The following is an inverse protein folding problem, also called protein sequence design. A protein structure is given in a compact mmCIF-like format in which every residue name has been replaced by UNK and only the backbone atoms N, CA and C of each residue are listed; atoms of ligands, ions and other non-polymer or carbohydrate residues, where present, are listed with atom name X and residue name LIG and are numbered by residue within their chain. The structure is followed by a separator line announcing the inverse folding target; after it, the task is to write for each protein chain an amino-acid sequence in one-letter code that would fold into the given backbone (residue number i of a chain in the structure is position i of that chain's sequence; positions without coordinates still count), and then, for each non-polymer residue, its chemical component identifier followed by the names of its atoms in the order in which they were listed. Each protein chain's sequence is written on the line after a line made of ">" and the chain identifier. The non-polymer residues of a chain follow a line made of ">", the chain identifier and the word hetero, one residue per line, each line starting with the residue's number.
data_IF_280047743889
#
_entry.id   IF_280047743889
#
_cell.length_a   1.000
_cell.length_b   1.000
_cell.length_c   1.000
_cell.angle_alpha   90.00
_cell.angle_beta   90.00
_cell.angle_gamma   90.00
#
_symmetry.space_group_name_H-M   'P 1'
#
loop_
_entity.id
_entity.type
_entity.pdbx_description
1 polymer ?
#
# COMPACT_ATOMS: atom_id res chain seq x y z
N UNK A 1 20.92 -55.90 28.52
CA UNK A 1 19.35 -56.93 28.99
C UNK A 1 18.38 -56.32 28.11
N UNK A 2 18.62 -56.67 27.23
CA UNK A 2 17.41 -57.77 26.58
C UNK A 2 16.04 -56.70 26.43
N UNK A 3 15.90 -56.26 25.16
CA UNK A 3 15.11 -57.29 23.83
C UNK A 3 13.52 -57.04 24.45
N UNK A 4 13.20 -56.63 23.57
CA UNK A 4 12.51 -57.46 21.72
C UNK A 4 10.44 -56.78 22.39
N UNK A 5 9.66 -57.16 21.26
CA UNK A 5 9.70 -57.11 19.95
C UNK A 5 8.40 -56.82 19.57
N UNK A 6 7.87 -56.57 18.69
CA UNK A 6 7.11 -56.70 17.41
C UNK A 6 5.50 -57.32 17.60
N UNK A 7 4.35 -57.17 16.45
CA UNK A 7 3.97 -57.67 15.44
C UNK A 7 2.44 -57.22 15.74
N UNK A 8 1.98 -57.03 14.66
CA UNK A 8 1.64 -57.22 13.10
C UNK A 8 0.63 -57.89 12.87
N UNK A 9 -0.03 -57.74 11.82
CA UNK A 9 -1.10 -58.62 10.64
C UNK A 9 -2.99 -58.83 11.87
N UNK A 10 -3.92 -59.00 10.64
CA UNK A 10 -3.64 -59.19 9.22
C UNK A 10 -5.61 -58.46 8.83
N UNK A 11 -6.27 -58.48 7.67
CA UNK A 11 -6.89 -58.88 6.92
C UNK A 11 -7.54 -60.02 7.13
N UNK A 12 -8.87 -60.01 6.49
CA UNK A 12 -10.24 -60.80 5.87
C UNK A 12 -11.37 -59.72 5.22
N UNK A 13 -11.54 -59.51 4.65
CA UNK A 13 -12.04 -60.22 3.14
C UNK A 13 -13.48 -60.80 3.50
N UNK A 14 -13.98 -60.25 2.02
CA UNK A 14 -15.05 -60.81 1.23
C UNK A 14 -16.36 -60.96 1.54
N UNK A 15 -17.07 -60.70 0.48
CA UNK A 15 -18.92 -61.21 0.43
C UNK A 15 -19.27 -60.09 -0.67
N UNK A 16 -19.64 -60.18 -1.80
CA UNK A 16 -20.10 -59.80 -2.80
C UNK A 16 -21.36 -60.23 -3.21
N UNK A 17 -22.23 -59.69 -3.83
CA UNK A 17 -23.57 -59.76 -4.56
C UNK A 17 -23.89 -58.67 -5.58
N UNK A 18 -23.31 -59.64 -7.17
CA UNK A 18 -23.70 -58.09 -8.23
C UNK A 18 -25.13 -58.22 -8.47
N UNK A 19 -26.16 -57.07 -8.70
CA UNK A 19 -27.07 -56.82 -9.43
C UNK A 19 -26.87 -55.90 -10.63
N UNK A 20 -26.48 -56.37 -12.49
CA UNK A 20 -26.86 -55.59 -12.78
C UNK A 20 -28.14 -54.81 -13.51
N UNK A 21 -27.85 -53.39 -13.66
CA UNK A 21 -28.89 -53.66 -15.19
C UNK A 21 -28.71 -52.31 -15.74
N UNK A 22 -28.51 -52.75 -16.89
CA UNK A 22 -27.60 -51.08 -18.00
C UNK A 22 -28.42 -50.78 -18.21
N UNK A 23 -28.53 -49.30 -18.68
CA UNK A 23 -28.94 -47.87 -19.48
C UNK A 23 -28.29 -47.16 -19.88
N UNK A 24 -28.01 -46.82 -21.01
CA UNK A 24 -27.47 -45.95 -22.39
C UNK A 24 -26.45 -44.70 -21.58
N UNK A 25 -25.28 -45.00 -22.70
CA UNK A 25 -24.55 -43.59 -22.60
C UNK A 25 -25.53 -42.86 -23.71
N UNK A 26 -25.31 -41.24 -23.24
CA UNK A 26 -25.32 -39.79 -23.63
C UNK A 26 -23.74 -39.17 -23.19
N UNK A 27 -23.14 -39.39 -24.05
CA UNK A 27 -21.95 -38.35 -23.80
C UNK A 27 -22.24 -36.85 -25.09
N UNK A 28 -22.00 -36.01 -23.62
CA UNK A 28 -22.12 -34.34 -24.04
C UNK A 28 -20.97 -33.92 -22.61
N UNK A 29 -20.12 -33.72 -23.13
CA UNK A 29 -18.74 -32.82 -22.81
C UNK A 29 -19.47 -31.42 -22.34
N UNK A 30 -19.53 -31.08 -21.40
CA UNK A 30 -19.71 -29.43 -20.83
C UNK A 30 -18.04 -29.32 -19.75
N UNK A 31 -17.46 -28.53 -20.17
CA UNK A 31 -16.76 -27.69 -19.67
C UNK A 31 -17.48 -27.13 -18.76
N UNK A 32 -17.33 -27.22 -17.22
CA UNK A 32 -17.61 -26.41 -15.81
C UNK A 32 -16.86 -25.02 -16.50
N UNK A 33 -17.24 -24.07 -16.95
CA UNK A 33 -17.45 -22.69 -16.63
C UNK A 33 -18.07 -22.82 -15.25
N UNK A 34 -17.34 -22.37 -14.55
CA UNK A 34 -17.49 -21.62 -12.91
C UNK A 34 -19.00 -20.62 -13.38
N UNK A 35 -19.97 -20.71 -13.79
CA UNK A 35 -20.91 -19.78 -13.63
C UNK A 35 -20.94 -19.28 -12.14
N UNK A 36 -20.61 -18.32 -12.22
CA UNK A 36 -20.64 -17.30 -11.01
C UNK A 36 -22.31 -16.72 -10.66
N UNK A 37 -22.29 -17.40 -9.16
CA UNK A 37 -23.79 -17.08 -8.60
C UNK A 37 -24.15 -15.28 -9.28
N UNK A 38 -24.64 -15.20 -10.36
CA UNK A 38 -25.34 -14.31 -10.77
C UNK A 38 -26.93 -14.05 -10.41
N UNK A 39 -26.83 -13.21 -9.23
CA UNK A 39 -27.88 -12.82 -8.62
C UNK A 39 -28.06 -12.35 -7.26
N UNK A 40 -27.31 -12.88 -6.29
CA UNK A 40 -27.18 -11.81 -4.83
C UNK A 40 -27.10 -10.42 -5.03
N UNK A 41 -27.41 -9.48 -4.27
CA UNK A 41 -27.17 -8.13 -4.55
C UNK A 41 -26.10 -7.52 -3.51
N UNK A 42 -25.26 -7.01 -4.38
CA UNK A 42 -23.82 -7.38 -3.38
C UNK A 42 -23.97 -6.22 -1.93
N UNK A 43 -23.26 -6.22 -0.53
CA UNK A 43 -23.58 -5.74 0.08
C UNK A 43 -25.43 -5.92 0.95
N UNK A 44 -25.69 -6.82 0.69
CA UNK A 44 -27.25 -7.02 1.77
C UNK A 44 -27.07 -8.24 2.50
N UNK A 45 -27.83 -7.04 3.15
CA UNK A 45 -28.11 -8.35 4.61
C UNK A 45 -28.37 -7.16 6.09
N UNK A 46 -27.56 -7.51 7.01
CA UNK A 46 -27.48 -6.90 8.13
C UNK A 46 -26.83 -5.43 8.36
N UNK A 47 -27.09 -4.62 8.57
CA UNK A 47 -26.79 -3.05 8.34
C UNK A 47 -26.73 -2.45 9.85
N UNK A 48 -26.88 -2.91 10.66
CA UNK A 48 -26.89 -2.73 12.15
C UNK A 48 -25.45 -1.94 12.92
N UNK A 49 -24.18 -2.91 11.99
CA UNK A 49 -23.24 -3.02 12.39
C UNK A 49 -22.11 -2.64 11.59
N UNK A 50 -21.13 -2.42 11.73
CA UNK A 50 -19.45 -2.26 10.54
C UNK A 50 -18.26 -3.10 11.96
N UNK A 51 -17.54 -4.06 11.26
CA UNK A 51 -16.71 -3.99 12.04
C UNK A 51 -15.50 -3.81 11.00
N UNK A 52 -14.76 -2.61 11.22
CA UNK A 52 -13.38 -2.15 10.32
C UNK A 52 -12.20 -2.79 10.83
N UNK A 53 -11.09 -3.62 10.09
CA UNK A 53 -9.97 -3.61 9.81
C UNK A 53 -8.75 -2.44 9.71
N UNK A 54 -8.44 -1.73 10.28
CA UNK A 54 -7.51 -0.81 9.90
C UNK A 54 -6.28 -0.77 10.23
N UNK A 55 -5.40 -0.31 10.15
CA UNK A 55 -3.58 0.63 10.82
C UNK A 55 -4.11 2.15 11.54
N UNK A 56 -4.92 2.34 11.07
CA UNK A 56 -5.20 3.95 11.48
C UNK A 56 -5.93 4.04 12.92
N UNK A 57 -4.92 3.76 13.51
CA UNK A 57 -5.05 4.03 15.03
C UNK A 57 -4.38 5.14 15.83
N UNK A 58 -2.71 5.54 15.74
CA UNK A 58 -2.09 6.56 16.01
C UNK A 58 -1.79 7.92 15.18
N UNK A 59 -1.53 9.11 15.90
CA UNK A 59 -1.06 10.39 15.26
C UNK A 59 -2.39 10.36 14.31
N UNK A 60 -1.85 11.33 13.01
CA UNK A 60 -2.82 11.53 12.10
C UNK A 60 -3.33 10.98 10.87
N UNK A 61 -3.00 9.96 11.15
CA UNK A 61 -4.18 8.43 10.64
C UNK A 61 -5.38 8.31 11.49
N UNK A 62 -5.28 8.42 13.24
CA UNK A 62 -6.07 8.27 13.46
C UNK A 62 -7.12 9.74 13.45
N UNK A 63 -6.89 10.99 13.58
CA UNK A 63 -7.32 11.70 13.24
C UNK A 63 -8.33 12.17 12.10
N UNK A 64 -7.65 11.60 10.70
CA UNK A 64 -7.96 11.12 9.73
C UNK A 64 -9.48 9.96 9.49
N UNK A 65 -9.10 9.09 10.42
CA UNK A 65 -10.19 8.01 10.54
C UNK A 65 -11.42 8.80 11.19
N UNK A 66 -11.26 9.35 12.35
CA UNK A 66 -12.12 10.26 13.09
C UNK A 66 -12.83 10.99 12.26
N UNK A 67 -12.64 12.25 11.43
CA UNK A 67 -13.20 12.67 10.80
C UNK A 67 -14.06 11.96 10.13
N UNK A 68 -13.56 10.59 9.10
CA UNK A 68 -14.15 10.44 8.23
C UNK A 68 -15.82 9.48 8.94
N UNK A 69 -15.08 8.72 10.49
CA UNK A 69 -16.53 8.24 10.90
C UNK A 69 -17.46 9.03 11.74
N UNK A 70 -17.06 10.90 11.96
CA UNK A 70 -17.98 11.33 12.26
C UNK A 70 -19.08 11.71 10.80
N UNK A 71 -18.59 11.87 9.84
CA UNK A 71 -19.27 11.46 8.46
C UNK A 71 -20.57 10.32 8.24
N UNK A 72 -19.65 9.28 8.60
CA UNK A 72 -20.35 7.65 8.36
C UNK A 72 -21.42 8.07 9.47
N UNK A 73 -21.34 8.51 10.88
CA UNK A 73 -22.34 8.37 11.64
C UNK A 73 -23.62 9.32 11.38
N UNK A 74 -23.39 10.23 10.93
CA UNK A 74 -24.17 11.35 10.12
C UNK A 74 -24.96 10.66 8.99
N UNK A 75 -24.41 9.72 7.70
CA UNK A 75 -24.55 9.88 6.83
C UNK A 75 -25.61 7.93 7.19
N UNK A 76 -25.12 7.42 8.69
CA UNK A 76 -25.73 5.69 8.64
C UNK A 76 -25.65 6.20 10.05
N UNK A 77 -27.25 6.90 10.66
CA UNK A 77 -26.91 7.21 12.17
C UNK A 77 -27.62 5.53 12.57
N UNK A 78 -28.23 4.36 11.80
CA UNK A 78 -28.31 3.14 12.48
C UNK A 78 -27.25 1.78 12.44
N UNK A 79 -26.92 2.32 11.46
CA UNK A 79 -24.94 1.28 11.99
C UNK A 79 -24.25 2.26 12.21
N UNK A 80 -23.41 1.05 13.74
CA UNK A 80 -22.62 0.68 14.99
C UNK A 80 -21.39 0.76 13.96
N UNK A 81 -20.72 2.05 13.92
CA UNK A 81 -19.06 1.53 13.44
C UNK A 81 -18.21 0.56 14.49
N UNK A 82 -17.77 -0.05 14.53
CA UNK A 82 -16.50 -0.81 15.74
C UNK A 82 -15.69 -0.49 14.60
N UNK A 83 -14.46 0.07 15.48
CA UNK A 83 -13.19 0.30 15.11
C UNK A 83 -12.66 -0.95 15.80
N UNK A 84 -11.96 -1.74 14.73
CA UNK A 84 -10.82 -3.13 15.10
C UNK A 84 -9.91 -2.94 14.05
N UNK A 85 -9.46 -1.32 14.46
CA UNK A 85 -7.61 -0.75 14.18
C UNK A 85 -6.70 -1.77 15.05
N UNK A 86 -5.73 -2.61 14.64
CA UNK A 86 -4.29 -2.87 14.82
C UNK A 86 -2.97 -1.77 14.20
N UNK A 87 -2.53 -1.03 14.87
CA UNK A 87 -1.43 -0.22 14.48
C UNK A 87 -0.02 -0.52 14.48
N UNK A 88 0.32 0.31 13.26
CA UNK A 88 2.08 -0.03 13.02
C UNK A 88 2.23 -1.05 11.74
N UNK A 89 3.57 -0.30 10.94
CA UNK A 89 3.98 -0.96 10.11
C UNK A 89 3.62 -1.12 8.71
N UNK A 90 2.58 -0.04 8.64
CA UNK A 90 2.28 -0.38 7.16
C UNK A 90 0.97 -0.90 7.04
N UNK A 91 0.59 -1.55 8.20
CA UNK A 91 -0.93 -2.53 8.14
C UNK A 91 -0.55 -3.73 8.20
N UNK A 92 1.55 -4.29 8.53
CA UNK A 92 1.83 -5.52 8.67
C UNK A 92 1.37 -6.29 9.56
N UNK A 93 0.65 -5.74 10.68
CA UNK A 93 0.25 -6.83 12.14
C UNK A 93 -1.01 -6.98 11.50
N UNK A 94 -1.77 -5.79 11.09
CA UNK A 94 -3.18 -6.16 10.89
C UNK A 94 -3.50 -7.00 9.65
N UNK A 95 -2.45 -7.36 8.67
CA UNK A 95 -2.94 -8.05 7.75
C UNK A 95 -2.01 -9.82 8.41
N UNK A 96 -1.21 -9.86 9.14
CA UNK A 96 -1.22 -11.25 10.09
C UNK A 96 -2.36 -11.76 10.04
N UNK A 97 -2.82 -10.83 11.09
CA UNK A 97 -4.18 -11.30 11.79
C UNK A 97 -5.10 -11.31 10.82
N UNK A 98 -5.40 -10.66 9.69
CA UNK A 98 -6.40 -10.43 9.03
C UNK A 98 -6.34 -11.68 8.27
N UNK A 99 -5.03 -12.45 7.80
CA UNK A 99 -4.82 -13.86 7.14
C UNK A 99 -5.11 -14.65 7.78
N UNK A 100 -5.16 -14.84 8.94
CA UNK A 100 -5.58 -16.01 10.25
C UNK A 100 -7.03 -15.88 10.02
N UNK A 101 -7.57 -14.67 10.12
CA UNK A 101 -9.14 -14.60 10.39
C UNK A 101 -9.72 -15.05 8.96
N UNK A 102 -9.22 -14.69 7.79
CA UNK A 102 -10.08 -14.86 6.90
C UNK A 102 -9.68 -16.55 6.48
N UNK A 103 -8.80 -17.13 6.49
CA UNK A 103 -8.49 -18.62 6.59
C UNK A 103 -9.49 -19.56 7.32
N UNK A 104 -9.31 -18.85 8.39
CA UNK A 104 -10.34 -19.83 9.60
C UNK A 104 -12.19 -19.39 9.42
N UNK A 105 -12.30 -18.74 8.19
CA UNK A 105 -13.83 -18.12 7.83
C UNK A 105 -14.89 -16.97 8.74
N UNK A 106 -13.47 -16.46 9.07
CA UNK A 106 -13.78 -15.29 10.20
C UNK A 106 -13.45 -13.89 10.09
N UNK A 107 -13.99 -13.67 8.77
CA UNK A 107 -13.36 -12.28 8.48
C UNK A 107 -14.11 -10.73 9.23
N UNK A 108 -13.79 -9.75 9.33
CA UNK A 108 -14.19 -8.64 9.57
C UNK A 108 -15.51 -8.48 8.69
N UNK A 109 -15.84 -7.24 8.54
CA UNK A 109 -16.97 -6.91 7.49
C UNK A 109 -16.90 -6.28 6.46
N UNK A 110 -15.19 -5.30 6.96
CA UNK A 110 -14.83 -4.88 5.59
C UNK A 110 -13.36 -4.55 6.77
N UNK A 111 -12.22 -4.51 5.47
CA UNK A 111 -10.68 -4.43 5.79
C UNK A 111 -10.26 -3.51 5.10
N UNK A 112 -9.04 -2.67 5.61
CA UNK A 112 -8.24 -1.82 4.11
C UNK A 112 -6.94 -2.74 4.00
N UNK A 113 -7.04 -2.32 2.92
CA UNK A 113 -5.50 -2.96 2.26
C UNK A 113 -5.04 -1.96 0.80
N UNK A 114 -4.32 -1.89 0.24
CA UNK A 114 -3.71 -0.80 -1.05
C UNK A 114 -4.33 -1.56 -2.01
N UNK A 115 -5.23 -1.06 -2.79
CA UNK A 115 -5.22 -1.15 -4.18
C UNK A 115 -4.66 -1.44 -5.14
N UNK A 116 -4.63 -2.50 -5.67
CA UNK A 116 -4.08 -3.46 -7.03
C UNK A 116 -3.34 -4.80 -6.47
N UNK A 117 -2.22 -4.68 -6.63
CA UNK A 117 -1.83 -6.25 -6.84
C UNK A 117 -1.66 -7.09 -4.91
N UNK A 118 -1.93 -6.11 -4.45
CA UNK A 118 -2.00 -6.19 -2.74
C UNK A 118 -3.03 -7.37 -2.57
N UNK A 119 -4.54 -7.39 -3.26
CA UNK A 119 -5.55 -8.04 -2.92
C UNK A 119 -5.49 -9.52 -3.51
N UNK A 120 -4.79 -9.97 -4.44
CA UNK A 120 -4.37 -10.94 -5.62
C UNK A 120 -4.94 -11.96 -4.68
N UNK A 121 -4.16 -12.10 -3.79
CA UNK A 121 -3.89 -13.70 -3.12
C UNK A 121 -5.23 -13.95 -2.39
N UNK A 122 -5.89 -12.83 -1.53
CA UNK A 122 -7.36 -12.48 -1.42
C UNK A 122 -8.33 -13.14 -2.18
N UNK A 123 -8.34 -12.57 -3.57
CA UNK A 123 -9.32 -12.80 -4.85
C UNK A 123 -9.11 -14.24 -4.95
N UNK A 124 -7.68 -14.39 -5.42
CA UNK A 124 -7.81 -16.16 -5.79
C UNK A 124 -8.37 -17.42 -4.82
N UNK A 125 -7.93 -16.70 -3.28
CA UNK A 125 -8.45 -17.79 -2.32
C UNK A 125 -10.30 -17.50 -2.68
N UNK A 126 -11.03 -16.41 -3.22
CA UNK A 126 -12.46 -16.37 -2.78
C UNK A 126 -12.73 -15.68 -1.59
N UNK A 127 -11.64 -15.13 -1.24
CA UNK A 127 -12.48 -14.40 0.18
C UNK A 127 -13.14 -13.11 -0.18
N UNK A 128 -13.05 -12.59 -0.89
CA UNK A 128 -13.39 -11.59 -1.08
C UNK A 128 -14.85 -11.49 -2.49
N UNK A 129 -15.72 -10.39 -2.17
CA UNK A 129 -17.03 -9.91 -3.17
C UNK A 129 -16.28 -8.98 -4.03
N UNK A 130 -17.01 -9.70 -5.87
CA UNK A 130 -16.98 -8.52 -6.55
C UNK A 130 -17.81 -7.60 -6.18
N UNK A 131 -17.58 -6.42 -6.42
CA UNK A 131 -18.42 -4.98 -5.60
C UNK A 131 -18.20 -3.85 -7.10
N UNK A 132 -18.19 -4.32 -7.97
CA UNK A 132 -17.98 -4.01 -9.58
C UNK A 132 -19.58 -3.44 -9.68
N UNK A 133 -20.56 -3.62 -9.26
CA UNK A 133 -22.22 -2.89 -9.05
C UNK A 133 -22.20 -2.03 -8.17
N UNK A 134 -21.34 -1.89 -6.92
CA UNK A 134 -21.44 -0.71 -5.97
C UNK A 134 -21.25 0.31 -6.88
N UNK A 135 -20.00 0.32 -7.54
CA UNK A 135 -19.42 1.52 -8.44
C UNK A 135 -20.80 2.04 -9.19
N UNK A 136 -21.18 1.21 -10.07
CA UNK A 136 -22.78 1.85 -10.75
C UNK A 136 -23.70 2.40 -9.89
N UNK A 137 -23.96 2.15 -8.66
CA UNK A 137 -24.78 2.08 -7.80
C UNK A 137 -24.83 3.76 -7.20
N UNK A 138 -23.06 3.69 -6.52
CA UNK A 138 -22.63 5.01 -6.15
C UNK A 138 -21.82 6.53 -6.94
N UNK A 139 -22.19 5.80 -8.48
CA UNK A 139 -21.47 6.40 -9.44
C UNK A 139 -20.55 6.97 -9.22
N UNK A 140 -19.62 5.80 -9.31
CA UNK A 140 -17.56 5.79 -8.94
C UNK A 140 -17.35 6.29 -10.69
N UNK A 141 -17.50 4.92 -11.56
CA UNK A 141 -16.70 5.21 -12.67
C UNK A 141 -16.88 6.70 -13.35
N UNK A 142 -17.66 7.39 -13.14
CA UNK A 142 -17.68 8.85 -13.60
C UNK A 142 -16.77 9.70 -13.18
N UNK A 143 -16.64 9.50 -11.72
CA UNK A 143 -16.01 10.12 -10.74
C UNK A 143 -14.53 9.67 -10.20
N UNK A 144 -14.17 8.97 -10.70
CA UNK A 144 -12.78 8.05 -10.66
C UNK A 144 -12.02 8.23 -11.90
N UNK A 145 -10.65 8.92 -11.72
CA UNK A 145 -10.37 8.81 -12.88
C UNK A 145 -9.77 7.59 -13.79
N UNK A 146 -9.61 7.29 -14.86
CA UNK A 146 -9.62 6.23 -15.54
C UNK A 146 -8.11 5.02 -15.26
N UNK A 147 -7.33 5.98 -15.06
CA UNK A 147 -5.73 5.20 -14.58
C UNK A 147 -6.39 4.59 -13.10
N UNK A 148 -7.22 5.07 -12.10
CA UNK A 148 -7.17 4.61 -11.35
C UNK A 148 -8.26 3.30 -11.62
N UNK A 149 -9.01 3.54 -12.21
CA UNK A 149 -10.34 2.46 -12.37
C UNK A 149 -9.55 1.20 -12.90
N UNK A 150 -8.73 1.57 -14.06
CA UNK A 150 -7.63 0.48 -14.73
C UNK A 150 -7.33 -0.62 -13.50
N UNK A 151 -6.21 0.12 -12.38
CA UNK A 151 -5.44 -0.04 -11.40
C UNK A 151 -6.41 -1.08 -10.19
N UNK A 152 -8.03 -1.03 -9.84
CA UNK A 152 -8.91 -1.45 -9.30
C UNK A 152 -9.42 -2.43 -10.11
N UNK A 153 -8.70 -2.78 -11.31
CA UNK A 153 -9.80 -3.70 -11.99
C UNK A 153 -8.89 -5.24 -12.38
N UNK A 154 -9.44 -6.31 -12.04
CA UNK A 154 -9.04 -7.59 -11.63
C UNK A 154 -9.80 -8.42 -12.62
N UNK A 155 -8.81 -8.95 -13.34
CA UNK A 155 -9.70 -10.04 -14.68
C UNK A 155 -11.08 -9.27 -14.82
N UNK A 156 -11.54 -8.25 -14.97
CA UNK A 156 -12.96 -7.48 -15.29
C UNK A 156 -13.69 -7.02 -14.15
N UNK A 157 -13.28 -7.35 -13.35
CA UNK A 157 -14.06 -7.38 -11.72
C UNK A 157 -13.32 -5.85 -10.89
N UNK A 158 -13.70 -5.52 -9.46
CA UNK A 158 -13.39 -4.82 -8.88
C UNK A 158 -13.59 -5.24 -7.23
N UNK A 159 -12.35 -5.50 -6.74
CA UNK A 159 -12.82 -6.20 -5.00
C UNK A 159 -12.52 -4.86 -4.06
N UNK A 160 -12.63 -3.73 -4.70
CA UNK A 160 -11.95 -2.89 -3.16
C UNK A 160 -12.75 -1.66 -3.87
N UNK A 161 -13.31 -0.52 -3.07
CA UNK A 161 -12.91 0.60 -2.63
C UNK A 161 -12.37 1.75 -2.03
N UNK A 162 -10.92 2.54 -2.86
CA UNK A 162 -10.58 3.69 -2.32
C UNK A 162 -11.18 4.45 -1.73
N UNK A 163 -10.24 5.09 -0.78
CA UNK A 163 -10.62 6.11 0.51
C UNK A 163 -10.11 7.56 -0.16
N UNK A 164 -8.29 7.38 -0.71
CA UNK A 164 -7.48 8.30 -0.95
C UNK A 164 -7.08 7.80 -2.33
N UNK A 165 -6.00 8.47 -2.34
CA UNK A 165 -4.84 8.43 -3.23
C UNK A 165 -3.59 9.14 -2.47
N UNK A 166 -2.59 8.74 -2.61
CA UNK A 166 -1.20 8.97 -2.12
C UNK A 166 -0.50 8.84 -3.18
N UNK A 167 0.99 9.97 -3.27
CA UNK A 167 2.30 10.04 -4.01
C UNK A 167 3.34 8.94 -2.52
N UNK A 168 4.05 8.59 -3.28
CA UNK A 168 5.06 7.52 -2.27
C UNK A 168 6.18 8.40 -2.41
N UNK A 169 7.06 9.38 -3.74
CA UNK A 169 8.45 9.52 -4.05
C UNK A 169 8.62 10.97 -3.70
N UNK A 170 8.53 11.21 -2.53
CA UNK A 170 8.12 12.70 -1.51
C UNK A 170 9.16 12.81 -0.94
N UNK A 171 10.36 13.76 -1.20
CA UNK A 171 11.39 14.05 -0.19
C UNK A 171 10.73 15.29 0.77
N UNK A 172 10.79 15.12 2.06
CA UNK A 172 10.15 16.17 3.06
C UNK A 172 12.42 16.41 3.10
N UNK A 173 12.18 17.50 3.36
CA UNK A 173 13.96 18.45 3.97
C UNK A 173 13.82 19.44 4.99
N UNK A 174 14.20 19.64 5.70
CA UNK A 174 14.18 20.58 6.60
C UNK A 174 14.96 21.92 5.82
N UNK A 175 14.64 23.09 5.96
CA UNK A 175 15.30 24.78 5.46
C UNK A 175 16.31 24.56 6.40
N UNK A 176 16.43 24.68 7.80
CA UNK A 176 17.80 24.80 8.67
C UNK A 176 18.70 23.98 8.29
N UNK A 177 18.66 23.00 8.44
CA UNK A 177 19.39 21.86 7.70
C UNK A 177 20.50 21.81 6.75
N UNK A 178 19.45 22.25 5.10
CA UNK A 178 20.09 22.91 4.29
C UNK A 178 21.09 23.82 4.25
N UNK A 179 20.31 25.48 5.17
CA UNK A 179 21.30 26.33 4.92
C UNK A 179 22.24 26.39 5.78
N UNK A 180 22.33 25.49 6.64
CA UNK A 180 23.40 25.31 7.36
C UNK A 180 24.31 24.53 6.71
N UNK A 181 24.31 23.92 5.90
CA UNK A 181 25.17 22.92 4.79
C UNK A 181 25.27 23.93 3.74
N UNK A 182 24.87 24.72 3.50
CA UNK A 182 25.19 25.88 2.38
C UNK A 182 24.32 25.79 0.74
N UNK A 183 22.96 24.85 1.45
CA UNK A 183 22.44 24.41 -0.02
C UNK A 183 21.44 25.67 0.61
N UNK A 184 20.78 25.57 -1.26
CA UNK A 184 19.96 26.29 -1.12
C UNK A 184 17.95 25.31 -1.17
N UNK A 185 17.21 25.36 0.03
CA UNK A 185 16.09 24.89 -0.26
C UNK A 185 15.22 25.30 -1.18
N UNK A 186 15.28 26.31 -2.14
CA UNK A 186 14.43 26.19 -3.03
C UNK A 186 14.73 25.84 -4.37
N UNK A 187 16.25 25.40 -4.46
CA UNK A 187 16.99 24.31 -5.25
C UNK A 187 16.87 22.70 -5.12
N UNK A 188 16.39 22.04 -4.87
CA UNK A 188 16.70 21.09 -5.05
C UNK A 188 17.26 20.34 -6.01
N UNK A 189 18.35 19.24 -5.75
CA UNK A 189 18.97 18.30 -6.61
C UNK A 189 18.33 18.18 -7.49
N UNK A 190 18.62 17.53 -8.96
CA UNK A 190 17.69 17.64 -9.96
C UNK A 190 17.91 15.65 -10.28
N UNK A 191 18.77 15.26 -9.79
CA UNK A 191 20.00 13.54 -9.63
C UNK A 191 20.17 13.32 -8.87
N UNK A 192 19.94 11.53 -8.98
CA UNK A 192 20.34 10.48 -7.49
C UNK A 192 22.09 11.18 -6.85
N UNK A 193 22.35 11.44 -8.15
CA UNK A 193 24.31 11.75 -7.94
C UNK A 193 24.43 13.29 -7.18
N UNK A 194 23.47 14.01 -7.53
CA UNK A 194 24.05 15.25 -6.99
C UNK A 194 23.09 15.55 -5.54
N UNK A 195 22.32 14.25 -5.34
CA UNK A 195 21.75 14.65 -4.54
C UNK A 195 22.26 13.97 -3.13
N UNK A 196 22.96 12.62 -3.59
CA UNK A 196 24.29 12.07 -2.91
C UNK A 196 25.21 13.00 -2.32
N UNK A 197 25.73 13.77 -3.31
CA UNK A 197 26.52 15.39 -3.25
C UNK A 197 26.34 15.96 -2.02
N UNK A 198 25.02 16.35 -1.93
CA UNK A 198 23.96 17.29 -1.18
C UNK A 198 24.36 16.51 0.15
N UNK A 199 24.38 15.24 0.37
CA UNK A 199 24.15 14.21 1.87
C UNK A 199 25.41 14.48 1.97
N UNK A 200 26.84 14.67 1.36
CA UNK A 200 28.08 14.62 2.10
C UNK A 200 28.40 15.85 2.29
N UNK A 201 27.93 17.30 2.04
CA UNK A 201 27.44 18.01 2.39
C UNK A 201 27.53 18.63 3.92
N UNK A 202 25.65 17.83 3.84
CA UNK A 202 25.32 17.71 4.99
C UNK A 202 25.74 16.97 5.86
N UNK A 203 26.69 15.88 5.90
CA UNK A 203 27.61 15.38 6.95
C UNK A 203 28.98 16.07 7.08
N UNK A 204 29.37 16.80 6.54
CA UNK A 204 30.09 17.57 6.52
C UNK A 204 29.96 18.59 7.64
N UNK A 205 28.61 19.37 7.43
CA UNK A 205 28.09 20.22 8.63
C UNK A 205 28.02 19.85 9.77
N UNK A 206 28.33 18.38 9.99
CA UNK A 206 27.92 17.86 11.18
C UNK A 206 26.45 17.19 11.28
N UNK A 207 25.37 17.18 10.34
CA UNK A 207 24.09 16.94 10.32
C UNK A 207 23.67 15.38 9.82
N UNK A 208 22.79 14.19 10.35
CA UNK A 208 22.48 13.49 9.77
C UNK A 208 21.75 13.91 8.12
N UNK A 209 22.32 13.26 6.78
CA UNK A 209 21.95 13.66 5.81
C UNK A 209 20.57 12.87 5.28
N UNK A 210 19.88 11.59 6.07
CA UNK A 210 18.99 11.30 5.50
C UNK A 210 18.33 10.14 6.84
N UNK A 211 17.16 10.48 7.07
CA UNK A 211 16.45 9.42 8.14
C UNK A 211 15.83 7.82 7.02
N UNK A 212 15.44 7.17 7.48
CA UNK A 212 14.77 5.87 7.35
C UNK A 212 14.39 5.18 8.56
N UNK A 213 13.08 4.53 8.56
CA UNK A 213 12.22 3.44 9.29
C UNK A 213 12.55 2.04 9.49
N UNK A 214 11.49 1.64 9.78
CA UNK A 214 11.29 0.06 9.60
C UNK A 214 11.43 -0.63 8.03
N UNK A 215 11.66 -1.66 7.99
CA UNK A 215 11.61 -2.33 6.16
C UNK A 215 10.77 -1.87 5.54
N UNK A 216 9.23 -1.35 5.89
CA UNK A 216 8.71 -0.86 4.90
C UNK A 216 9.56 1.02 4.19
N UNK A 217 9.37 1.48 4.96
CA UNK A 217 9.97 3.18 4.71
C UNK A 217 11.75 2.64 4.23
N UNK A 218 12.54 2.18 4.04
CA UNK A 218 13.07 1.42 3.58
C UNK A 218 13.30 0.95 2.20
N UNK A 219 11.93 0.15 2.01
CA UNK A 219 10.97 -0.37 0.63
C UNK A 219 10.94 1.47 -0.10
N UNK A 220 10.37 2.23 0.83
CA UNK A 220 9.70 3.47 -0.18
C UNK A 220 10.86 4.07 -1.20
N UNK A 221 11.92 4.40 0.12
CA UNK A 221 13.49 5.17 -0.18
C UNK A 221 13.70 4.50 -1.53
N UNK A 222 13.78 2.96 -2.00
CA UNK A 222 14.50 1.74 -2.55
C UNK A 222 13.94 1.97 -3.65
N UNK A 223 12.36 1.56 -3.72
CA UNK A 223 11.57 2.09 -5.09
C UNK A 223 11.84 3.63 -5.58
N UNK A 224 12.26 4.43 -4.74
CA UNK A 224 12.13 6.28 -5.56
C UNK A 224 12.89 5.86 -6.09
N UNK A 225 14.21 5.03 -6.21
CA UNK A 225 15.57 5.27 -5.92
C UNK A 225 15.50 4.22 -7.59
N UNK A 226 14.99 3.03 -7.33
CA UNK A 226 14.81 2.42 -8.97
C UNK A 226 14.17 3.44 -9.87
N UNK A 227 12.74 3.85 -9.83
CA UNK A 227 12.06 4.71 -10.35
C UNK A 227 12.90 5.77 -10.80
N UNK A 228 13.78 6.49 -10.27
CA UNK A 228 15.17 7.57 -10.66
C UNK A 228 15.61 7.17 -11.32
N UNK A 229 16.08 6.21 -11.43
CA UNK A 229 17.07 5.57 -12.19
C UNK A 229 16.62 4.70 -13.47
N UNK A 230 15.59 4.17 -13.38
CA UNK A 230 15.11 3.56 -14.38
C UNK A 230 14.40 4.50 -15.75
N UNK A 231 13.28 5.04 -14.42
CA UNK A 231 12.38 6.26 -14.94
C UNK A 231 10.49 4.86 -15.31
N UNK A 232 10.05 5.84 -15.47
CA UNK A 232 8.78 5.19 -15.11
C UNK A 232 8.64 3.75 -15.95
N UNK A 233 8.81 3.68 -17.22
CA UNK A 233 8.41 2.71 -18.16
C UNK A 233 9.22 1.29 -17.88
N UNK A 234 10.68 1.37 -17.99
CA UNK A 234 11.36 0.49 -17.26
C UNK A 234 11.57 0.23 -15.87
N UNK A 235 11.44 0.90 -14.78
CA UNK A 235 10.05 0.46 -13.23
C UNK A 235 9.09 -0.28 -13.73
N UNK A 236 7.90 0.27 -14.77
CA UNK A 236 6.80 -0.40 -14.48
C UNK A 236 7.67 -1.79 -15.29
N UNK A 237 7.97 -2.02 -16.29
CA UNK A 237 8.52 -3.50 -16.72
C UNK A 237 9.17 -4.20 -15.99
N UNK A 238 9.98 -4.05 -14.45
CA UNK A 238 10.25 -4.73 -13.68
C UNK A 238 9.01 -6.06 -13.40
N UNK A 239 7.98 -5.87 -13.50
CA UNK A 239 6.85 -6.26 -12.70
C UNK A 239 5.91 -7.32 -14.31
N UNK A 240 6.29 -6.52 -15.35
CA UNK A 240 5.54 -7.62 -16.38
C UNK A 240 7.00 -8.39 -17.07
N UNK A 241 7.84 -8.62 -16.55
CA UNK A 241 9.44 -8.96 -16.60
C UNK A 241 10.10 -8.55 -18.37
N UNK A 242 9.41 -7.35 -18.66
CA UNK A 242 10.48 -6.52 -19.81
C UNK A 242 11.82 -5.94 -19.34
N UNK A 243 11.56 -5.44 -17.95
CA UNK A 243 12.63 -4.92 -17.49
C UNK A 243 13.72 -6.33 -16.25
N UNK A 244 14.85 -6.71 -16.38
CA UNK A 244 15.23 -7.99 -15.96
C UNK A 244 15.84 -6.91 -14.19
N UNK A 245 15.24 -7.51 -12.95
CA UNK A 245 15.64 -7.76 -12.06
C UNK A 245 17.65 -7.81 -11.91
N UNK A 246 17.93 -8.76 -12.45
CA UNK A 246 19.27 -8.67 -12.43
C UNK A 246 20.45 -8.15 -13.24
N UNK A 247 19.79 -7.17 -14.24
CA UNK A 247 20.15 -6.26 -15.36
C UNK A 247 21.14 -5.53 -14.81
N UNK A 248 21.60 -4.71 -15.43
CA UNK A 248 22.80 -3.17 -14.91
C UNK A 248 22.02 -1.90 -14.82
N UNK A 249 21.49 -1.95 -14.76
CA UNK A 249 20.36 -0.41 -14.22
C UNK A 249 19.47 -0.91 -13.21
N UNK A 250 19.52 -1.93 -13.13
CA UNK A 250 18.79 -2.35 -11.27
C UNK A 250 19.99 -2.49 -10.33
N UNK A 251 21.58 -2.69 -10.99
CA UNK A 251 22.38 -3.01 -10.28
C UNK A 251 22.67 -1.50 -9.73
N UNK A 252 22.65 -0.24 -11.06
CA UNK A 252 23.25 0.72 -10.47
C UNK A 252 22.10 1.68 -9.57
N UNK A 253 20.86 1.32 -9.51
CA UNK A 253 19.90 1.81 -8.50
C UNK A 253 20.13 1.22 -7.15
N UNK A 254 20.77 -0.33 -7.18
CA UNK A 254 21.12 -1.11 -5.84
C UNK A 254 22.27 -0.24 -5.05
N UNK A 255 23.26 0.23 -5.97
CA UNK A 255 24.71 0.92 -5.86
C UNK A 255 24.45 2.26 -5.22
N UNK A 256 23.53 2.86 -5.58
CA UNK A 256 23.02 4.20 -5.39
C UNK A 256 22.34 4.36 -3.93
N UNK A 257 21.60 3.33 -3.87
CA UNK A 257 20.91 3.05 -2.59
C UNK A 257 22.06 2.56 -1.38
N UNK A 258 22.82 1.81 -2.14
CA UNK A 258 23.62 1.45 -0.87
C UNK A 258 24.63 2.66 -0.24
N UNK A 259 25.01 3.73 -1.09
CA UNK A 259 25.79 4.63 -0.89
C UNK A 259 24.43 6.18 -0.18
N UNK A 260 23.46 6.02 -0.60
CA UNK A 260 22.44 6.95 0.63
C UNK A 260 21.97 6.32 1.90
N UNK A 261 21.96 4.63 2.27
CA UNK A 261 21.93 3.83 3.14
C UNK A 261 23.28 4.44 3.92
N UNK A 262 24.19 4.94 3.01
CA UNK A 262 25.33 4.86 4.40
C UNK A 262 25.63 5.98 5.02
N UNK A 263 24.21 6.58 4.88
CA UNK A 263 24.24 8.53 5.39
C UNK A 263 22.95 8.50 6.47
N UNK A 264 22.67 7.16 6.30
CA UNK A 264 21.50 6.90 7.33
C UNK A 264 21.74 6.39 8.95
N UNK A 265 20.89 7.09 10.08
CA UNK A 265 20.96 6.24 11.59
C UNK A 265 19.96 5.40 11.62
N UNK A 266 20.86 4.06 12.11
CA UNK A 266 20.74 3.05 12.02
C UNK A 266 19.54 2.78 13.31
N UNK A 267 19.87 3.58 14.66
CA UNK A 267 19.05 3.79 15.54
C UNK A 267 17.72 3.67 15.21
N UNK A 268 16.99 4.49 13.65
CA UNK A 268 15.63 4.70 13.78
C UNK A 268 15.37 3.11 12.91
N UNK A 269 16.31 2.06 12.93
CA UNK A 269 15.50 1.50 11.99
C UNK A 269 14.04 0.20 12.24
N UNK A 270 14.49 0.15 13.83
CA UNK A 270 13.08 -0.28 14.57
C UNK A 270 11.64 0.56 14.60
N UNK A 271 11.77 1.84 14.06
CA UNK A 271 11.13 2.71 14.16
C UNK A 271 10.01 2.88 12.92
N UNK A 272 8.47 3.61 13.57
CA UNK A 272 7.78 3.51 12.37
C UNK A 272 7.60 5.15 11.66
N UNK A 273 7.14 5.35 10.83
CA UNK A 273 8.06 6.16 10.28
C UNK A 273 7.57 7.99 10.92
N UNK A 274 6.55 7.57 11.58
CA UNK A 274 6.45 9.26 12.74
C UNK A 274 7.51 9.40 13.29
N UNK A 275 8.30 8.77 14.12
CA UNK A 275 9.35 9.16 14.57
C UNK A 275 10.60 9.01 13.62
N UNK A 276 10.65 8.24 12.82
CA UNK A 276 11.25 8.48 11.97
C UNK A 276 11.71 9.56 10.79
N UNK A 277 10.62 10.39 10.83
CA UNK A 277 10.47 11.39 9.94
C UNK A 277 10.75 12.66 11.00
N UNK A 278 10.40 12.91 12.15
CA UNK A 278 10.92 13.84 13.14
C UNK A 278 12.13 14.70 13.45
N UNK A 279 13.00 13.49 13.37
CA UNK A 279 14.61 14.53 13.17
C UNK A 279 14.47 15.67 12.38
N UNK A 280 13.53 15.89 11.24
CA UNK A 280 13.49 16.66 9.89
C UNK A 280 12.75 17.85 10.46
N UNK A 281 11.78 17.63 11.14
CA UNK A 281 10.94 18.42 12.03
C UNK A 281 11.72 19.67 13.46
N UNK A 282 12.41 18.94 13.80
CA UNK A 282 13.87 19.50 14.62
C UNK A 282 14.45 19.97 14.07
N UNK A 283 14.96 19.74 13.15
CA UNK A 283 16.28 20.42 12.20
C UNK A 283 17.52 19.66 12.96
N UNK A 284 17.31 18.06 13.08
CA UNK A 284 18.28 17.55 13.53
C UNK A 284 18.99 16.46 12.14
N UNK A 285 18.18 16.32 11.21
CA UNK A 285 18.39 15.75 9.76
C UNK A 285 17.68 16.45 8.79
N UNK A 286 18.70 16.04 7.67
CA UNK A 286 18.17 17.39 6.33
C UNK A 286 16.69 16.33 5.48
N UNK A 287 17.36 15.29 5.44
CA UNK A 287 16.47 14.79 4.22
C UNK A 287 15.20 13.23 5.01
N UNK A 288 14.40 12.88 4.57
CA UNK A 288 13.49 11.53 4.65
C UNK A 288 12.45 11.41 3.48
N UNK A 289 12.85 10.86 3.36
CA UNK A 289 11.76 9.81 1.89
C UNK A 289 10.09 9.08 2.27
N UNK A 290 9.40 9.81 2.14
CA UNK A 290 7.96 9.14 2.82
C UNK A 290 6.86 9.64 1.97
N UNK A 291 6.21 8.59 2.00
CA UNK A 291 4.47 9.07 1.38
C UNK A 291 3.59 10.48 2.06
N UNK A 292 2.87 11.36 0.66
CA UNK A 292 2.32 12.40 1.50
C UNK A 292 1.84 12.76 2.42
N UNK A 293 0.90 11.52 3.48
CA UNK A 293 0.82 11.48 4.57
C UNK A 293 1.55 12.18 5.55
N UNK A 294 2.52 12.41 5.57
CA UNK A 294 3.80 13.01 6.11
C UNK A 294 3.25 14.57 6.64
N UNK A 295 2.79 15.18 5.41
CA UNK A 295 1.93 16.62 5.70
C UNK A 295 1.37 16.90 6.84
N UNK A 296 0.49 15.98 6.74
CA UNK A 296 -0.32 16.11 8.27
C UNK A 296 0.50 16.07 9.95
N UNK A 297 1.69 15.25 9.24
CA UNK A 297 2.68 15.06 10.71
C UNK A 297 3.01 16.22 10.73
N UNK A 298 3.98 17.06 9.79
CA UNK A 298 4.12 18.94 9.71
C UNK A 298 2.93 19.61 10.59
N UNK A 299 1.63 19.73 10.12
CA UNK A 299 0.83 20.42 10.55
C UNK A 299 0.61 20.25 11.79
N UNK A 300 0.29 18.88 12.47
CA UNK A 300 -0.03 18.60 13.99
C UNK A 300 1.31 18.93 14.75
N UNK A 301 2.70 19.16 13.78
CA UNK A 301 3.82 19.83 14.79
C UNK A 301 4.12 21.37 14.85
N UNK A 302 2.58 21.96 13.70
CA UNK A 302 2.90 23.30 13.62
C UNK A 302 4.28 24.16 12.65
N UNK A 303 4.49 23.03 11.52
CA UNK A 303 5.49 23.32 11.07
C UNK A 303 4.90 24.44 9.49
N UNK A 304 5.57 24.82 9.05
CA UNK A 304 5.22 25.76 7.83
C UNK A 304 6.05 25.23 6.57
N UNK A 305 5.24 24.86 5.51
CA UNK A 305 6.14 24.63 4.39
C UNK A 305 6.73 25.77 3.76
N UNK A 306 8.00 26.30 3.51
CA UNK A 306 8.60 26.77 2.38
C UNK A 306 9.69 27.73 3.67
N UNK A 307 9.41 27.92 5.23
CA UNK A 307 9.82 28.11 6.40
C UNK A 307 10.65 27.15 7.28
N UNK A 308 9.97 25.95 7.95
CA UNK A 308 10.44 25.35 8.74
C UNK A 308 10.97 23.80 7.24
N UNK A 309 9.70 23.56 6.44
CA UNK A 309 10.59 22.63 5.44
C UNK A 309 10.16 22.69 4.05
N UNK A 310 10.62 21.80 3.33
CA UNK A 310 10.19 22.33 1.93
C UNK A 310 10.12 20.84 1.59
N UNK A 311 9.08 20.09 -0.17
CA UNK A 311 8.77 19.08 -0.45
C UNK A 311 9.49 19.06 -1.69
N UNK A 312 9.71 18.46 -2.00
CA UNK A 312 9.69 17.93 -3.82
C UNK A 312 9.72 16.40 -4.07
N UNK A 313 9.67 15.94 -5.29
CA UNK A 313 9.76 14.40 -5.50
C UNK A 313 11.36 14.06 -5.38
N UNK A 314 11.85 13.00 -5.32
CA UNK A 314 12.93 12.35 -5.27
C UNK A 314 13.60 12.53 -6.28
N UNK A 315 14.69 13.39 -6.37
CA UNK A 315 15.64 13.58 -7.53
C UNK A 315 15.46 12.73 -8.56
N UNK A 316 15.72 12.63 -9.84
CA UNK A 316 15.67 12.26 -10.70
C UNK A 316 14.16 11.71 -11.06
N UNK A 317 13.12 11.57 -10.36
CA UNK A 317 11.29 11.00 -10.62
C UNK A 317 10.64 12.69 -10.69
N UNK A 318 10.86 13.18 -11.10
CA UNK A 318 10.13 14.62 -11.75
C UNK A 318 9.11 14.37 -12.70
N UNK A 319 8.12 14.42 -12.87
CA UNK A 319 6.82 13.80 -13.70
C UNK A 319 6.90 12.37 -13.64
N UNK A 320 7.08 11.84 -12.55
CA UNK A 320 6.24 10.80 -12.04
C UNK A 320 5.80 10.59 -10.83
N UNK A 321 4.95 9.98 -11.14
CA UNK A 321 3.89 9.78 -9.58
C UNK A 321 3.90 8.47 -9.30
N UNK A 322 4.78 7.98 -7.99
CA UNK A 322 4.26 7.13 -6.90
C UNK A 322 3.42 6.65 -6.57
N UNK A 323 2.58 6.02 -6.92
CA UNK A 323 0.81 5.55 -6.41
C UNK A 323 0.86 3.95 -5.55
N UNK A 324 0.10 4.58 -4.55
CA UNK A 324 -0.76 3.80 -3.86
C UNK A 324 -2.05 4.48 -3.44
N UNK A 325 -2.89 3.50 -3.03
CA UNK A 325 -4.81 4.16 -2.38
C UNK A 325 -4.72 2.91 -1.34
N UNK A 326 -5.29 3.72 -0.41
CA UNK A 326 -5.62 2.76 0.31
C UNK A 326 -7.37 2.76 -0.02
N UNK A 327 -7.59 1.65 0.09
CA UNK A 327 -9.39 0.72 -0.03
C UNK A 327 -9.53 0.04 0.72
N UNK A 328 -10.85 -0.22 0.95
CA UNK A 328 -11.84 -0.79 2.15
C UNK A 328 -11.95 -1.98 0.60
N UNK A 329 -12.48 -3.30 1.35
CA UNK A 329 -13.17 -4.76 0.63
C UNK A 329 -14.31 -4.74 0.91
N UNK A 330 -14.88 -5.77 0.55
CA UNK A 330 -16.11 -6.54 1.07
C UNK A 330 -15.74 -7.92 1.00
N UNK A 331 -15.56 -8.43 1.97
CA UNK A 331 -15.03 -10.02 2.52
C UNK A 331 -16.68 -10.81 1.82
N UNK A 332 -16.27 -12.03 1.25
CA UNK A 332 -17.40 -13.09 1.79
C UNK A 332 -17.67 -13.52 3.29
N UNK A 333 -18.40 -14.34 3.56
CA UNK A 333 -18.68 -14.46 4.61
C UNK A 333 -18.92 -13.31 5.59
N UNK A 334 -18.95 -11.71 5.23
CA UNK A 334 -19.08 -10.63 6.21
C UNK A 334 -20.33 -10.90 6.79
N UNK A 335 -20.47 -10.31 8.37
CA UNK A 335 -21.53 -10.44 9.15
C UNK A 335 -22.43 -9.98 9.14
N UNK A 336 -21.94 -8.46 8.83
CA UNK A 336 -23.10 -7.00 8.67
C UNK A 336 -22.93 -6.80 6.98
N UNK A 337 -22.83 -7.42 5.96
CA UNK A 337 -22.56 -6.75 4.60
C UNK A 337 -23.31 -5.62 4.13
N UNK A 338 -24.55 -5.50 4.68
CA UNK A 338 -25.29 -4.14 4.50
C UNK A 338 -24.14 -2.72 5.19
N UNK A 339 -23.88 -3.35 6.63
CA UNK A 339 -22.75 -2.00 7.24
C UNK A 339 -21.68 -2.08 6.57
N UNK A 340 -20.74 -2.80 6.04
CA UNK A 340 -19.83 -3.20 5.14
C UNK A 340 -20.07 -2.45 3.95
N UNK A 341 -21.49 -1.99 3.42
CA UNK A 341 -21.69 -1.38 2.04
C UNK A 341 -21.91 0.21 2.24
N UNK A 342 -22.58 0.03 3.50
CA UNK A 342 -22.60 1.52 4.18
C UNK A 342 -21.20 1.91 4.25
N UNK A 343 -20.18 1.51 5.00
CA UNK A 343 -18.97 2.08 4.83
C UNK A 343 -18.55 2.52 3.57
N UNK A 344 -18.44 1.44 2.84
CA UNK A 344 -17.72 1.41 1.28
C UNK A 344 -18.41 2.84 0.45
N UNK A 345 -20.25 2.90 0.40
CA UNK A 345 -20.16 3.98 0.43
C UNK A 345 -20.19 5.62 1.00
N UNK A 346 -19.80 5.88 2.45
CA UNK A 346 -19.51 6.69 2.94
C UNK A 346 -17.78 6.90 2.77
N UNK A 347 -16.92 6.08 2.49
CA UNK A 347 -15.67 6.36 2.14
C UNK A 347 -15.37 6.99 0.39
N UNK A 348 -16.12 6.62 -0.30
CA UNK A 348 -16.41 7.14 -1.76
C UNK A 348 -17.26 8.03 -1.86
N UNK A 349 -17.70 8.72 -1.22
CA UNK A 349 -18.95 10.08 -1.46
C UNK A 349 -17.67 11.43 -0.94
N UNK A 350 -18.64 12.07 -1.73
CA UNK A 350 -17.67 13.56 -1.49
C UNK A 350 -17.43 14.03 -0.45
N UNK A 351 -18.32 13.97 0.70
CA UNK A 351 -18.09 14.49 1.51
C UNK A 351 -16.95 13.53 2.71
N UNK A 352 -17.48 12.19 2.31
CA UNK A 352 -16.43 11.48 2.79
C UNK A 352 -14.72 11.82 2.49
N UNK A 353 -15.38 12.08 1.46
CA UNK A 353 -13.32 11.67 0.90
C UNK A 353 -12.99 13.38 1.07
N UNK A 354 -13.18 14.24 1.29
CA UNK A 354 -13.41 15.85 1.54
C UNK A 354 -13.23 15.93 3.10
N UNK A 355 -13.67 14.93 4.34
CA UNK A 355 -13.06 14.89 5.43
C UNK A 355 -12.30 14.06 6.02
N UNK A 356 -11.98 13.20 4.86
CA UNK A 356 -11.19 12.41 5.61
C UNK A 356 -9.47 13.07 4.74
N UNK A 357 -9.58 12.93 3.54
CA UNK A 357 -8.28 13.58 2.67
C UNK A 357 -7.77 14.65 3.19
N UNK A 358 -8.58 16.23 4.05
CA UNK A 358 -7.92 16.96 4.64
C UNK A 358 -7.18 16.85 5.28
N UNK A 359 -7.51 15.98 6.50
CA UNK A 359 -7.31 15.96 8.05
C UNK A 359 -5.58 14.71 7.87
N UNK A 360 -6.12 13.73 6.50
CA UNK A 360 -4.99 12.60 6.38
C UNK A 360 -3.72 13.23 5.52
N UNK A 361 -3.62 14.10 4.67
CA UNK A 361 -2.84 14.47 3.95
C UNK A 361 -3.01 14.12 2.40
N UNK A 362 -3.30 13.34 2.21
CA UNK A 362 -3.77 12.12 0.93
C UNK A 362 -4.74 13.25 -0.02
N UNK A 363 -4.57 12.61 -1.23
CA UNK A 363 -5.40 13.52 -2.25
C UNK A 363 -6.76 12.68 -2.21
N UNK A 364 -8.23 13.21 -3.00
CA UNK A 364 -9.08 12.51 -2.92
C UNK A 364 -8.81 11.64 -4.28
N UNK A 365 -9.80 10.02 -4.04
CA UNK A 365 -9.91 9.33 -5.86
C UNK A 365 -10.77 9.71 -6.50
N UNK A 366 -11.82 11.25 -5.59
CA UNK A 366 -12.75 11.47 -6.52
C UNK A 366 -12.12 12.52 -7.46
N UNK A 367 -12.11 12.82 -8.96
CA UNK A 367 -11.85 14.09 -9.67
C UNK A 367 -13.17 15.06 -9.63
N UNK A 368 -14.30 14.82 -9.08
CA UNK A 368 -15.75 15.74 -9.54
C UNK A 368 -15.82 16.57 -8.38
N UNK A 369 -14.66 16.85 -7.25
CA UNK A 369 -14.89 18.50 -6.46
C UNK A 369 -14.83 19.33 -7.48
N UNK A 370 -15.86 19.97 -6.79
CA UNK A 370 -15.70 21.84 -6.54
C UNK A 370 -14.62 22.65 -6.44
N UNK A 371 -14.32 23.75 -7.26
CA UNK A 371 -13.48 24.53 -6.57
C UNK A 371 -13.31 25.00 -5.28
N UNK A 372 -14.66 25.15 -4.43
CA UNK A 372 -14.98 25.28 -3.31
C UNK A 372 -14.53 24.44 -2.09
N UNK A 373 -14.71 23.24 -2.51
CA UNK A 373 -14.28 21.90 -1.96
C UNK A 373 -12.88 21.79 -2.07
N UNK A 374 -12.09 21.77 -3.27
CA UNK A 374 -11.21 21.92 -3.36
C UNK A 374 -10.62 22.88 -2.43
N UNK A 375 -10.61 23.91 -2.16
CA UNK A 375 -9.95 25.17 -1.51
C UNK A 375 -10.10 24.56 0.05
N UNK A 376 -10.34 23.93 0.31
CA UNK A 376 -10.59 22.78 1.78
C UNK A 376 -8.94 22.43 2.14
N UNK A 377 -8.31 21.93 1.01
CA UNK A 377 -6.90 20.96 1.21
C UNK A 377 -5.75 22.37 1.03
N UNK A 378 -4.81 21.60 1.71
CA UNK A 378 -3.51 22.18 1.64
C UNK A 378 -2.71 22.46 0.03
N UNK A 379 -1.66 23.47 0.18
CA UNK A 379 -1.29 24.01 -0.97
C UNK A 379 -0.47 22.63 -1.91
N UNK A 380 0.37 21.37 -0.74
CA UNK A 380 0.59 20.27 -1.17
C UNK A 380 -0.42 19.46 -1.61
N UNK A 381 -1.34 19.51 -1.04
CA UNK A 381 -2.73 18.45 -1.70
C UNK A 381 -2.96 18.98 -3.09
N UNK A 382 -3.32 20.33 -3.05
CA UNK A 382 -3.88 20.90 -4.68
C UNK A 382 -2.60 20.60 -5.36
N UNK A 383 -1.32 20.53 -5.35
CA UNK A 383 -0.08 20.37 -6.03
C UNK A 383 0.01 19.02 -6.31
N UNK A 384 -0.49 17.78 -5.39
CA UNK A 384 -0.72 16.57 -5.78
C UNK A 384 -1.63 16.63 -6.80
N UNK A 385 -2.38 16.79 -6.52
CA UNK A 385 -4.21 16.34 -7.28
C UNK A 385 -3.86 16.88 -9.02
N UNK A 386 -2.88 18.29 -9.27
CA UNK A 386 -2.40 18.34 -10.30
C UNK A 386 -1.78 17.46 -10.86
N UNK A 387 -0.77 17.04 -10.09
CA UNK A 387 0.72 16.53 -10.35
C UNK A 387 0.10 14.94 -10.79
N UNK A 388 -1.27 14.46 -9.76
CA UNK A 388 -1.69 13.07 -10.22
C UNK A 388 -2.57 13.24 -11.84
N UNK A 389 -2.85 14.02 -11.74
CA UNK A 389 -3.71 14.37 -13.53
C UNK A 389 -2.47 14.67 -14.52
N UNK A 390 -1.52 15.01 -14.55
CA UNK A 390 -0.43 15.44 -15.71
C UNK A 390 0.75 14.28 -15.61
N UNK A 391 1.42 13.57 -14.40
CA UNK A 391 2.27 13.06 -14.18
C UNK A 391 2.37 11.60 -14.72
N UNK A 392 3.29 10.88 -15.14
CA UNK A 392 2.87 9.15 -15.55
C UNK A 392 3.00 8.59 -14.39
N UNK A 393 1.83 7.92 -14.01
CA UNK A 393 2.24 7.21 -12.57
C UNK A 393 2.22 5.86 -13.22
N UNK A 394 3.19 5.31 -11.69
CA UNK A 394 3.54 4.55 -11.54
C UNK A 394 3.23 3.43 -10.40
N UNK A 395 2.69 2.21 -10.13
CA UNK A 395 2.90 1.21 -8.74
C UNK A 395 3.70 1.22 -7.93
N UNK A 396 3.42 1.20 -6.78
CA UNK A 396 4.58 1.39 -5.46
C UNK A 396 4.44 -0.19 -4.98
N UNK A 397 5.78 -0.86 -4.98
CA UNK A 397 6.35 -1.47 -4.32
C UNK A 397 5.77 -1.74 -2.67
N UNK A 398 6.18 -0.67 -2.61
CA UNK A 398 6.41 -0.93 -0.72
C UNK A 398 4.86 -1.16 -0.24
N UNK A 399 3.66 -0.58 -1.05
CA UNK A 399 2.26 -0.56 -0.59
C UNK A 399 1.46 -0.99 -1.58
N UNK A 400 1.96 -2.69 -2.17
CA UNK A 400 1.38 -3.97 -2.74
C UNK A 400 0.45 -3.07 -4.25
N UNK A 401 0.32 -2.03 -4.49
CA UNK A 401 0.08 -1.58 -5.65
C UNK A 401 0.93 -2.48 -6.82
N UNK A 402 2.19 -2.40 -6.87
CA UNK A 402 2.94 -3.25 -8.16
C UNK A 402 2.86 -4.93 -7.82
N UNK A 403 2.43 -5.36 -6.77
CA UNK A 403 3.05 -6.97 -6.44
C UNK A 403 2.31 -7.29 -5.62
N UNK A 404 1.63 -8.60 -5.69
CA UNK A 404 1.79 -9.43 -4.65
C UNK A 404 2.29 -9.36 -3.23
N UNK A 405 1.49 -9.38 -2.13
CA UNK A 405 1.91 -8.97 -0.74
C UNK A 405 3.15 -9.74 -0.50
N UNK A 406 3.22 -11.16 -0.85
CA UNK A 406 4.32 -12.00 -0.54
C UNK A 406 5.75 -11.73 -1.27
N UNK A 407 5.85 -11.14 -2.54
CA UNK A 407 6.83 -10.29 -3.05
C UNK A 407 7.73 -9.50 -2.17
N UNK A 408 6.22 -8.48 -2.29
CA UNK A 408 6.64 -7.19 -1.51
C UNK A 408 7.48 -7.44 -0.12
N UNK A 409 6.88 -8.17 0.59
CA UNK A 409 7.00 -8.44 2.21
C UNK A 409 8.77 -9.67 2.00
N UNK A 410 9.08 -10.20 0.78
CA UNK A 410 10.46 -11.10 0.95
C UNK A 410 11.90 -9.86 -0.07
N UNK A 411 10.73 -8.84 -0.42
CA UNK A 411 11.91 -7.77 -0.81
C UNK A 411 12.39 -6.50 0.03
N UNK A 412 11.06 -6.49 1.26
CA UNK A 412 11.29 -5.58 2.45
C UNK A 412 12.34 -6.13 2.95
N UNK A 413 12.23 -7.63 3.33
CA UNK A 413 13.38 -8.27 4.40
C UNK A 413 14.55 -8.45 3.79
N UNK A 414 14.89 -8.63 1.93
CA UNK A 414 16.42 -7.98 1.94
C UNK A 414 16.42 -7.49 2.11
N UNK A 415 15.67 -5.87 1.85
CA UNK A 415 16.07 -4.50 1.91
C UNK A 415 16.61 -4.51 3.56
N UNK A 416 16.03 -5.05 4.73
CA UNK A 416 15.97 -4.72 5.92
C UNK A 416 17.81 -5.36 6.05
N UNK A 417 17.43 -6.63 5.68
CA UNK A 417 18.97 -6.87 6.20
C UNK A 417 20.09 -6.44 5.38
N UNK A 418 19.89 -5.69 4.07
CA UNK A 418 21.23 -5.02 3.43
C UNK A 418 21.43 -3.69 4.40
N UNK A 419 20.38 -2.72 5.20
CA UNK A 419 20.36 -1.84 6.00
C UNK A 419 21.07 -1.74 7.20
N UNK A 420 21.11 -3.00 7.23
CA UNK A 420 21.57 -3.74 8.93
C UNK A 420 22.74 -3.79 8.70
N UNK A 421 23.58 -4.36 7.62
CA UNK A 421 24.41 -4.14 7.16
C UNK A 421 24.76 -5.96 7.01
N UNK A 422 23.77 -7.09 7.18
CA UNK A 422 24.01 -8.57 7.06
C UNK A 422 23.99 -9.36 5.93
N UNK A 423 24.17 -8.19 4.76
CA UNK A 423 23.91 -8.26 3.09
C UNK A 423 24.97 -7.52 2.57
N UNK A 424 25.55 -7.54 1.37
CA UNK A 424 25.57 -6.58 0.44
C UNK A 424 25.33 -6.16 -0.79
N UNK A 425 25.74 -5.76 -1.41
CA UNK A 425 24.43 -4.86 -2.79
C UNK A 425 24.31 -6.10 -3.62
N UNK A 426 25.35 -6.85 -3.83
CA UNK A 426 24.67 -8.00 -4.86
C UNK A 426 24.11 -9.15 -4.02
N UNK A 427 24.24 -9.87 -2.67
CA UNK A 427 23.38 -10.20 -2.50
C UNK A 427 21.77 -9.74 -2.32
N UNK A 428 21.49 -8.38 -1.92
CA UNK A 428 20.43 -7.64 -1.93
C UNK A 428 19.86 -7.68 -3.16
N UNK A 429 20.44 -7.33 -4.63
CA UNK A 429 20.07 -7.24 -6.06
C UNK A 429 19.62 -8.77 -5.94
N UNK A 430 20.48 -10.04 -5.81
CA UNK A 430 19.88 -11.38 -6.17
C UNK A 430 18.72 -11.88 -5.94
N UNK A 431 18.51 -11.38 -4.42
CA UNK A 431 17.22 -11.75 -3.37
C UNK A 431 16.28 -10.92 -3.93
N UNK A 432 16.22 -9.61 -4.55
CA UNK A 432 15.21 -9.06 -5.13
C UNK A 432 14.57 -9.80 -6.66
N UNK A 433 15.37 -9.87 -6.78
CA UNK A 433 15.39 -10.69 -8.11
C UNK A 433 14.60 -12.15 -7.92
N UNK A 434 14.90 -13.13 -6.85
CA UNK A 434 14.50 -14.01 -6.80
C UNK A 434 12.87 -13.66 -5.57
N UNK A 435 12.88 -12.86 -5.00
CA UNK A 435 11.63 -12.91 -4.46
C UNK A 435 10.33 -12.36 -5.93
N UNK A 436 11.06 -11.57 -6.61
CA UNK A 436 9.67 -11.34 -7.48
C UNK A 436 9.61 -12.69 -8.40
N UNK A 437 10.38 -13.66 -8.72
CA UNK A 437 10.70 -15.16 -9.43
C UNK A 437 9.17 -15.85 -8.39
N UNK A 438 9.46 -15.26 -7.68
CA UNK A 438 8.80 -16.53 -6.73
C UNK A 438 7.83 -16.53 -6.10
N UNK A 439 7.07 -15.38 -6.80
CA UNK A 439 5.60 -14.81 -6.78
C UNK A 439 5.14 -14.78 -8.17
N UNK A 440 6.03 -15.45 -9.34
CA UNK A 440 5.32 -15.62 -10.69
C UNK A 440 4.62 -17.03 -10.74
#
# INVERSE_FOLDING_TARGET
>A
MSVSTYMSRRQVLIGATATALAATLAACGSSDKKEGKSGEAVGEGDASQVDVVTWWQAGSEKDGLEALVKVFNAQFPKTKFANKAIAGGAGSQAKQKLAADLSAGNPPDTYQAHAGAELKDDIDAGYLQDVSKLYDEFKLKDAFPKTLMERLTVDGAIYSVPSNIHRNNVVWASVSVLKAAGLDPAKPAQTIDAWISDMEKIKAAGYTPITMGMAWTQMGLFESVLIADLGAEKYSGLFDGKTDWAGAEVTKAVEHYAKIVSFTDKSLYTEDWEPAIKPIMEGKAAYNVMGDWAVAGFNAAKKTAGTDYVYFPVPGTKGIFDFLADSFTLPEKAKHPGGAKNWLSCISSKEGQVAFNTVKGSIPSRTDLTDEEKKKFSEYQRSAMEDFSKDTIVSSIAHGAALPAKASNAMGDALSKFAQGASDAKALQKALAEAYKAAQ
#
